data_IF_679742984383
#
_entry.id   IF_679742984383
#
_cell.length_a   1.000
_cell.length_b   1.000
_cell.length_c   1.000
_cell.angle_alpha   90.00
_cell.angle_beta   90.00
_cell.angle_gamma   90.00
#
_symmetry.space_group_name_H-M   'P 1'
#
loop_
_entity.id
_entity.type
_entity.pdbx_description
1 polymer ?
#
# COMPACT_ATOMS: atom_id res chain seq x y z
N UNK A 1 15.83 7.89 -7.34
CA UNK A 1 15.43 9.28 -6.06
C UNK A 1 17.25 9.37 -5.13
N UNK A 2 17.83 8.37 -4.85
CA UNK A 2 19.23 8.72 -4.11
C UNK A 2 19.97 9.55 -4.62
N UNK A 3 20.20 10.56 -3.81
CA UNK A 3 21.35 11.75 -4.01
C UNK A 3 20.38 13.18 -4.69
N UNK A 4 19.28 12.83 -4.80
CA UNK A 4 18.49 14.17 -5.03
C UNK A 4 18.26 15.06 -4.33
N UNK A 5 17.79 14.51 -2.41
CA UNK A 5 18.47 15.33 -1.77
C UNK A 5 16.66 16.09 -1.46
N UNK A 6 15.56 16.06 -2.24
CA UNK A 6 14.22 16.51 -2.22
C UNK A 6 13.22 16.12 -1.13
N UNK A 7 13.87 15.56 -0.12
CA UNK A 7 13.15 15.03 0.98
C UNK A 7 12.48 16.10 1.96
N UNK A 8 13.19 17.15 2.18
CA UNK A 8 12.22 18.29 2.82
C UNK A 8 11.50 19.08 2.34
N UNK A 9 11.63 18.79 0.81
CA UNK A 9 10.78 19.62 -0.06
C UNK A 9 9.37 19.03 -0.29
N UNK A 10 9.37 17.46 -0.12
CA UNK A 10 8.69 16.29 0.00
C UNK A 10 7.37 16.33 1.21
N UNK A 11 8.02 16.92 2.09
CA UNK A 11 7.66 16.91 3.16
C UNK A 11 6.85 17.84 3.84
N UNK A 12 7.16 19.20 3.16
CA UNK A 12 6.55 20.54 2.48
C UNK A 12 5.07 19.98 1.95
N UNK A 13 4.71 19.11 1.01
CA UNK A 13 3.60 18.64 0.59
C UNK A 13 2.39 18.61 1.31
N UNK A 14 1.11 18.70 0.68
CA UNK A 14 -0.24 19.00 1.67
C UNK A 14 -0.68 17.16 1.65
N UNK A 15 -0.25 16.46 0.76
CA UNK A 15 -0.03 15.39 0.88
C UNK A 15 0.46 14.54 0.40
N UNK A 16 1.28 13.26 0.58
CA UNK A 16 2.36 12.46 0.34
C UNK A 16 1.72 11.19 0.18
N UNK A 17 1.95 10.69 -1.03
CA UNK A 17 1.71 9.00 -1.42
C UNK A 17 3.05 8.76 -1.65
N UNK A 18 3.05 6.97 -1.10
CA UNK A 18 3.97 6.03 -1.45
C UNK A 18 3.31 4.58 -1.84
N UNK A 19 4.37 4.24 -2.24
CA UNK A 19 3.88 2.81 -3.45
C UNK A 19 4.47 1.43 -2.34
N UNK A 20 3.79 0.53 -2.28
CA UNK A 20 4.61 -0.92 -2.05
C UNK A 20 4.95 -0.75 -0.51
N UNK A 21 6.05 -1.34 -0.34
CA UNK A 21 7.32 -1.56 0.38
C UNK A 21 8.26 -0.29 0.19
N UNK A 22 7.64 0.66 -0.05
CA UNK A 22 9.33 2.00 -0.08
C UNK A 22 9.35 2.36 0.83
N UNK A 23 10.32 2.49 1.15
CA UNK A 23 10.89 2.89 2.62
C UNK A 23 11.28 4.22 2.62
N UNK A 24 11.18 5.25 3.93
CA UNK A 24 11.44 6.48 4.24
C UNK A 24 13.06 6.41 4.92
N UNK A 25 12.89 5.32 6.27
CA UNK A 25 13.69 4.99 7.24
C UNK A 25 15.23 4.72 6.32
N UNK A 26 16.44 6.01 6.65
CA UNK A 26 17.67 5.57 5.56
C UNK A 26 17.71 6.23 4.13
N UNK A 27 16.57 7.04 4.54
CA UNK A 27 16.35 7.40 2.92
C UNK A 27 15.97 9.05 3.37
N UNK A 28 15.55 9.40 3.99
CA UNK A 28 15.31 10.40 4.21
C UNK A 28 15.60 12.19 3.67
N UNK A 29 16.75 11.94 3.68
CA UNK A 29 17.44 13.17 2.84
C UNK A 29 16.82 13.38 1.10
N UNK A 30 16.67 12.08 1.25
CA UNK A 30 16.21 11.91 -0.52
C UNK A 30 14.59 12.12 -1.19
N UNK A 31 14.04 11.01 0.24
CA UNK A 31 12.51 10.74 0.09
C UNK A 31 11.48 11.18 0.90
N UNK A 32 11.93 12.03 1.96
CA UNK A 32 11.37 12.68 3.10
C UNK A 32 11.40 11.58 4.31
N UNK A 33 10.46 11.61 5.11
CA UNK A 33 10.03 11.08 6.29
C UNK A 33 8.74 10.62 6.24
N UNK A 34 7.71 11.95 5.98
CA UNK A 34 6.60 11.56 6.11
C UNK A 34 5.78 10.38 4.63
N UNK A 35 4.88 9.51 5.48
CA UNK A 35 3.90 8.87 4.57
C UNK A 35 2.40 9.18 4.98
N UNK A 36 1.40 10.15 4.04
CA UNK A 36 -0.05 10.42 4.36
C UNK A 36 -0.92 9.03 3.76
N UNK A 37 -0.31 8.24 2.81
CA UNK A 37 -1.06 7.54 1.69
C UNK A 37 -0.32 6.58 1.47
N UNK A 38 -0.13 5.47 1.56
CA UNK A 38 0.58 4.23 0.83
C UNK A 38 -0.21 2.99 0.51
N UNK A 39 -0.14 3.14 -0.94
CA UNK A 39 -1.07 2.21 -2.12
C UNK A 39 0.30 1.52 -2.11
N UNK A 40 -0.51 -0.22 -2.17
CA UNK A 40 0.00 -1.58 -1.67
C UNK A 40 -0.42 -2.56 -2.91
N UNK A 41 0.12 -2.94 -3.98
CA UNK A 41 -0.32 -4.35 -4.34
C UNK A 41 -0.23 -5.73 -3.66
N UNK A 42 -1.14 -6.16 -3.45
CA UNK A 42 -1.44 -7.72 -3.11
C UNK A 42 -0.11 -8.36 -2.84
N UNK A 43 0.94 -8.47 -3.90
CA UNK A 43 1.62 -9.27 -4.00
C UNK A 43 2.94 -8.70 -2.86
N UNK A 44 2.98 -7.26 -2.84
CA UNK A 44 3.58 -6.38 -1.65
C UNK A 44 3.46 -6.52 -0.42
N UNK A 45 2.04 -6.86 0.27
CA UNK A 45 1.50 -7.12 1.47
C UNK A 45 2.40 -8.20 1.87
N UNK A 46 3.13 -9.31 2.09
CA UNK A 46 3.92 -10.31 2.55
C UNK A 46 5.30 -9.67 2.35
N UNK A 47 6.12 -8.41 2.03
CA UNK A 47 6.95 -7.50 2.20
C UNK A 47 6.76 -6.33 3.08
N UNK A 48 5.74 -6.22 3.39
CA UNK A 48 5.22 -4.99 4.78
C UNK A 48 5.02 -5.83 6.02
N UNK A 49 4.93 -7.72 5.92
CA UNK A 49 4.70 -8.24 7.10
C UNK A 49 5.91 -8.69 7.32
N UNK A 50 6.85 -8.45 6.74
CA UNK A 50 8.64 -8.74 7.29
C UNK A 50 9.00 -7.83 8.16
N UNK A 51 8.53 -6.75 8.16
CA UNK A 51 8.79 -5.34 9.21
C UNK A 51 7.70 -4.63 10.00
N UNK A 52 6.58 -5.54 10.31
CA UNK A 52 5.46 -5.25 10.41
C UNK A 52 5.25 -3.66 11.49
N UNK A 53 5.82 -3.70 12.65
CA UNK A 53 6.33 -2.67 13.59
C UNK A 53 6.32 -1.42 12.87
N UNK A 54 7.46 -1.74 12.07
CA UNK A 54 7.79 -0.57 11.14
C UNK A 54 6.08 -0.13 10.36
N UNK A 55 5.77 -1.13 9.93
CA UNK A 55 4.36 -0.15 8.91
C UNK A 55 3.72 -0.05 9.85
N UNK A 56 3.21 -0.37 10.72
CA UNK A 56 1.19 -0.98 11.51
C UNK A 56 1.93 -0.32 13.21
N UNK A 57 2.98 0.10 13.14
CA UNK A 57 2.98 0.81 14.70
C UNK A 57 3.74 1.53 14.72
N UNK A 58 5.06 2.15 13.84
CA UNK A 58 5.63 3.24 14.19
C UNK A 58 4.83 4.10 13.07
N UNK A 59 4.42 3.82 11.55
CA UNK A 59 3.49 4.71 10.67
C UNK A 59 2.37 4.46 10.91
N UNK A 60 1.41 4.71 12.50
CA UNK A 60 0.11 4.38 12.42
C UNK A 60 -0.62 5.08 12.30
N UNK A 61 -0.04 6.30 11.36
CA UNK A 61 -1.21 7.43 10.63
C UNK A 61 -1.49 7.58 9.53
N UNK A 62 -0.65 6.48 8.59
CA UNK A 62 -1.22 5.74 7.28
C UNK A 62 -1.75 5.19 6.96
N UNK A 63 -2.67 5.96 5.98
CA UNK A 63 -3.50 5.16 5.57
C UNK A 63 -3.17 3.96 4.11
N UNK A 64 -3.09 2.69 4.88
CA UNK A 64 -3.24 1.62 3.61
C UNK A 64 -4.32 1.37 2.19
N UNK A 65 -4.00 1.42 1.22
CA UNK A 65 -4.94 1.29 0.33
C UNK A 65 -4.46 0.09 -0.14
N UNK A 66 -4.92 -0.86 0.30
CA UNK A 66 -3.95 -2.22 -0.48
C UNK A 66 -5.32 -2.90 -1.80
N UNK A 67 -4.70 -3.18 -3.38
CA UNK A 67 -5.57 -3.82 -3.90
C UNK A 67 -5.06 -5.00 -4.55
N UNK A 68 -5.50 -5.26 -5.13
CA UNK A 68 -5.11 -6.80 -6.17
C UNK A 68 -6.51 -7.88 -6.52
N UNK A 69 -6.24 -8.58 -7.51
CA UNK A 69 -7.34 -10.00 -8.14
C UNK A 69 -8.15 -10.35 -6.84
N UNK A 70 -9.31 -10.52 -7.40
CA UNK A 70 -10.21 -11.18 -6.28
C UNK A 70 -9.75 -12.25 -6.01
N UNK A 71 -8.99 -13.29 -6.31
CA UNK A 71 -8.70 -14.72 -6.16
C UNK A 71 -7.60 -14.45 -4.80
N UNK A 72 -7.28 -13.53 -4.28
CA UNK A 72 -6.09 -12.96 -3.67
C UNK A 72 -6.63 -12.46 -2.44
N UNK A 73 -8.01 -12.02 -2.66
CA UNK A 73 -9.00 -10.44 -2.17
C UNK A 73 -9.85 -11.32 -1.26
N UNK A 74 -9.96 -12.37 -1.33
CA UNK A 74 -11.66 -13.17 -1.44
C UNK A 74 -12.13 -13.09 0.27
N UNK A 75 -13.01 -12.73 0.61
CA UNK A 75 -13.25 -12.70 2.01
C UNK A 75 -13.67 -13.83 2.90
N UNK A 76 -14.02 -14.99 2.06
CA UNK A 76 -14.45 -16.40 2.65
C UNK A 76 -13.53 -16.79 3.11
N UNK A 77 -12.73 -17.02 3.59
CA UNK A 77 -11.78 -17.29 4.20
C UNK A 77 -10.37 -18.19 3.19
N UNK A 78 -10.91 -17.84 1.62
CA UNK A 78 -9.95 -18.56 0.67
C UNK A 78 -8.78 -17.05 -0.15
N UNK A 79 -8.61 -16.04 0.46
CA UNK A 79 -8.40 -14.93 0.23
C UNK A 79 -6.73 -15.05 0.79
N UNK A 80 -6.21 -15.32 0.41
CA UNK A 80 -4.15 -15.64 0.86
C UNK A 80 -4.56 -14.29 1.45
N UNK A 81 -4.38 -13.11 0.91
CA UNK A 81 -3.61 -11.77 0.99
C UNK A 81 -4.71 -10.94 2.04
N UNK A 82 -6.34 -10.91 1.42
CA UNK A 82 -7.19 -10.71 2.71
C UNK A 82 -7.06 -11.22 4.35
N UNK A 83 -6.91 -12.65 4.30
CA UNK A 83 -6.56 -13.03 5.14
C UNK A 83 -5.29 -12.92 6.44
N UNK A 84 -4.51 -12.54 5.20
CA UNK A 84 -2.81 -11.67 6.25
C UNK A 84 -3.75 -10.63 6.96
N UNK A 85 -4.52 -9.56 5.93
CA UNK A 85 -4.55 -8.27 6.11
C UNK A 85 -5.50 -8.41 7.60
N UNK A 86 -6.17 -9.10 7.15
CA UNK A 86 -7.30 -9.50 8.49
C UNK A 86 -6.50 -9.83 9.80
N UNK A 87 -5.61 -10.71 10.02
CA UNK A 87 -4.66 -11.01 10.92
C UNK A 87 -3.71 -9.75 11.18
N UNK A 88 -3.35 -8.87 10.45
CA UNK A 88 -2.97 -7.81 10.36
C UNK A 88 -3.14 -6.88 11.59
N UNK A 89 -4.56 -6.23 11.32
CA UNK A 89 -5.69 -5.44 12.05
C UNK A 89 -5.77 -6.07 13.52
N UNK A 90 -6.43 -7.12 13.49
CA UNK A 90 -5.91 -7.87 14.47
C UNK A 90 -5.17 -7.97 15.69
N UNK A 91 -4.13 -7.52 15.26
CA UNK A 91 -2.94 -7.76 15.61
C UNK A 91 -2.18 -6.26 16.19
N UNK A 92 -2.57 -4.85 14.94
CA UNK A 92 -2.18 -3.66 15.27
C UNK A 92 -3.66 -2.93 14.97
N UNK A 93 -4.51 -2.70 15.79
CA UNK A 93 -5.88 -2.80 16.06
C UNK A 93 -6.08 -0.48 15.85
N UNK A 94 -4.71 -0.25 15.67
CA UNK A 94 -4.40 1.65 15.38
C UNK A 94 -4.34 1.34 13.64
N UNK A 95 -4.14 0.13 13.09
CA UNK A 95 -3.64 0.33 11.79
C UNK A 95 -4.76 0.81 11.24
N UNK A 96 -4.58 1.83 9.97
CA UNK A 96 -5.86 2.16 8.98
C UNK A 96 -5.24 1.57 7.57
N UNK A 97 -6.45 0.28 7.39
CA UNK A 97 -5.80 -0.78 5.99
C UNK A 97 -7.37 -1.04 5.43
N UNK A 98 -7.72 0.01 4.57
CA UNK A 98 -8.31 -0.24 3.31
C UNK A 98 -8.08 -1.22 2.02
N UNK A 99 -9.31 -1.98 1.50
CA UNK A 99 -8.73 -3.33 0.44
C UNK A 99 -9.96 -2.26 -0.74
N UNK A 100 -9.57 -2.75 -1.54
CA UNK A 100 -10.26 -2.24 -2.96
C UNK A 100 -11.50 -2.76 -2.93
N UNK A 101 -12.82 -2.69 -3.69
CA UNK A 101 -13.63 -3.17 -4.01
C UNK A 101 -13.45 -4.26 -5.47
N UNK A 102 -13.97 -5.26 -5.24
CA UNK A 102 -14.13 -6.60 -6.91
C UNK A 102 -14.64 -5.49 -7.76
N UNK A 103 -15.67 -4.27 -7.88
CA UNK A 103 -16.13 -3.67 -8.93
C UNK A 103 -14.89 -2.18 -9.51
N UNK A 104 -14.12 -1.86 -8.22
CA UNK A 104 -13.44 -0.99 -8.70
C UNK A 104 -11.88 -1.80 -9.31
N UNK A 105 -11.58 -2.88 -9.28
CA UNK A 105 -10.67 -3.82 -9.94
C UNK A 105 -11.12 -4.38 -11.05
N UNK A 106 -12.30 -4.79 -11.46
CA UNK A 106 -13.25 -4.91 -12.83
C UNK A 106 -12.62 -3.42 -13.57
N UNK A 107 -13.00 -2.52 -12.91
CA UNK A 107 -13.35 -1.33 -13.40
C UNK A 107 -12.29 -0.75 -13.97
N UNK A 108 -10.95 -1.10 -13.01
CA UNK A 108 -9.69 -0.72 -13.83
C UNK A 108 -9.28 -1.59 -14.77
N UNK A 109 -9.27 -2.79 -14.57
CA UNK A 109 -8.96 -4.14 -15.80
C UNK A 109 -9.33 -3.54 -16.90
N UNK A 110 -10.79 -3.16 -17.02
CA UNK A 110 -11.79 -2.34 -18.73
C UNK A 110 -11.24 -1.53 -18.85
N UNK A 111 -10.69 -0.47 -18.10
CA UNK A 111 -10.56 0.86 -18.37
C UNK A 111 -9.16 0.29 -19.20
N UNK A 112 -8.26 -0.50 -18.87
CA UNK A 112 -6.72 -1.02 -19.08
C UNK A 112 -6.99 -1.37 -20.21
N UNK A 113 -8.09 -2.43 -20.77
CA UNK A 113 -8.13 -3.12 -22.22
C UNK A 113 -8.63 -1.86 -22.74
N UNK A 114 -9.80 -1.06 -22.62
CA UNK A 114 -10.07 -0.18 -23.56
C UNK A 114 -8.65 0.86 -24.16
N UNK A 115 -7.95 1.43 -23.48
CA UNK A 115 -6.89 2.32 -23.54
C UNK A 115 -5.61 1.38 -24.27
N UNK A 116 -5.41 0.15 -23.94
CA UNK A 116 -4.11 -0.22 -24.25
C UNK A 116 -5.05 -1.66 -25.42
N UNK A 117 -5.41 -1.97 -25.72
CA UNK A 117 -6.01 -3.20 -26.37
C UNK A 117 -5.56 -4.52 -25.93
N UNK A 118 -5.03 -4.73 -24.30
CA UNK A 118 -4.51 -5.69 -23.89
C UNK A 118 -5.60 -6.20 -22.36
N UNK A 119 -5.50 -7.06 -22.06
CA UNK A 119 -5.73 -7.12 -20.78
C UNK A 119 -4.27 -7.40 -19.73
N UNK A 120 -4.96 -6.94 -18.12
CA UNK A 120 -4.01 -6.99 -17.11
C UNK A 120 -2.98 -7.81 -16.68
#
# INVERSE_FOLDING_TARGET
>A
MVGQKVGEEIDHSSCIWRMNNAPTKGFEEDVGHVTMVRVVSHTSVPLLLKNPDYFFKEASDTIYVIWGPFRNMRKDGNGIVYNMLKKTVDKYPDAQIYVTTEQRMSYCDDVFKEETGKDR
#
